data_IF_981334870078
#
_entry.id   IF_981334870078
#
_cell.length_a   1.000
_cell.length_b   1.000
_cell.length_c   1.000
_cell.angle_alpha   90.00
_cell.angle_beta   90.00
_cell.angle_gamma   90.00
#
_symmetry.space_group_name_H-M   'P 1'
#
loop_
_entity.id
_entity.type
_entity.pdbx_description
1 polymer ?
#
# COMPACT_ATOMS: atom_id res chain seq x y z
N UNK A 1 -13.84 13.90 21.57
CA UNK A 1 -13.52 13.06 20.32
C UNK A 1 -12.06 12.43 20.97
N UNK A 2 -12.18 11.08 20.65
CA UNK A 2 -11.02 9.91 21.03
C UNK A 2 -10.80 8.86 20.31
N UNK A 3 -9.48 8.22 19.29
CA UNK A 3 -9.40 7.32 18.79
C UNK A 3 -9.66 5.78 19.19
N UNK A 4 -9.52 5.50 20.32
CA UNK A 4 -9.61 4.21 20.70
C UNK A 4 -10.65 3.97 22.02
N UNK A 5 -11.43 2.83 22.00
CA UNK A 5 -12.63 3.29 23.04
C UNK A 5 -12.86 1.68 23.70
N UNK A 6 -12.53 1.73 24.77
CA UNK A 6 -13.14 0.38 25.52
C UNK A 6 -14.21 -0.05 26.13
N UNK A 7 -15.35 -0.75 25.58
CA UNK A 7 -16.65 -1.09 26.70
C UNK A 7 -16.10 -2.68 27.49
N UNK A 8 -16.37 -2.20 28.74
CA UNK A 8 -16.24 -3.14 29.63
C UNK A 8 -14.68 -3.50 29.32
N UNK A 9 -13.93 -2.72 28.81
CA UNK A 9 -12.26 -3.33 28.53
C UNK A 9 -11.54 -1.93 29.38
N UNK A 10 -10.50 -2.28 30.07
CA UNK A 10 -9.88 -0.85 30.70
C UNK A 10 -8.74 -0.46 29.45
N UNK A 11 -8.10 -1.45 29.05
CA UNK A 11 -7.22 -1.06 28.12
C UNK A 11 -7.66 -1.55 26.47
N UNK A 12 -7.96 -0.41 25.68
CA UNK A 12 -8.52 -0.89 24.92
C UNK A 12 -7.60 -0.42 23.45
N UNK A 13 -6.17 -1.79 23.61
CA UNK A 13 -4.84 -1.57 23.01
C UNK A 13 -5.87 -2.45 21.72
N UNK A 14 -5.68 -2.17 20.31
CA UNK A 14 -6.13 -3.10 18.91
C UNK A 14 -4.61 -3.84 18.85
N UNK A 15 -5.30 -5.16 18.90
CA UNK A 15 -4.50 -6.18 18.14
C UNK A 15 -3.56 -5.87 17.06
N UNK A 16 -2.55 -6.20 16.81
CA UNK A 16 -1.62 -6.20 15.90
C UNK A 16 -2.37 -6.24 13.89
N UNK A 17 -3.30 -7.10 13.83
CA UNK A 17 -4.31 -6.72 13.05
C UNK A 17 -5.03 -5.95 12.82
N UNK A 18 -5.19 -5.14 13.50
CA UNK A 18 -6.22 -3.86 13.49
C UNK A 18 -4.92 -2.62 13.79
N UNK A 19 -5.55 -1.36 13.54
CA UNK A 19 -4.32 -0.50 13.52
C UNK A 19 -4.71 0.27 15.15
N UNK A 20 -3.57 0.65 15.79
CA UNK A 20 -3.88 1.43 16.94
C UNK A 20 -2.66 3.49 16.23
N UNK A 21 -4.13 3.69 17.25
CA UNK A 21 -3.72 5.23 17.17
C UNK A 21 -4.74 6.00 18.13
N UNK A 22 -4.46 7.23 18.06
CA UNK A 22 -5.03 8.27 19.19
C UNK A 22 -5.64 9.48 17.89
N UNK A 23 -6.24 10.48 18.68
CA UNK A 23 -6.89 11.38 17.64
C UNK A 23 -6.49 13.35 19.11
N UNK A 24 -6.49 14.08 18.17
CA UNK A 24 -5.61 15.56 18.92
C UNK A 24 -4.24 15.18 19.09
N UNK A 25 -3.72 15.56 20.34
CA UNK A 25 -1.95 15.71 20.49
C UNK A 25 -1.87 14.08 20.60
N UNK A 26 -2.72 13.26 20.49
CA UNK A 26 -2.10 11.42 20.61
C UNK A 26 -1.85 11.19 19.55
N UNK A 27 -1.52 11.70 18.53
CA UNK A 27 -1.14 11.37 16.97
C UNK A 27 -0.98 11.68 16.09
N UNK A 28 -0.03 12.13 15.37
CA UNK A 28 -0.06 13.07 13.90
C UNK A 28 0.56 12.21 13.08
N UNK A 29 -0.01 12.96 11.87
CA UNK A 29 -0.04 12.79 10.71
C UNK A 29 -1.46 11.83 10.58
N UNK A 30 -1.77 10.66 9.47
CA UNK A 30 -3.17 10.58 8.82
C UNK A 30 -3.02 8.92 8.69
N UNK A 31 -1.76 8.34 9.18
CA UNK A 31 -1.57 6.83 8.56
C UNK A 31 -1.29 5.79 10.52
N UNK A 32 -2.07 5.26 10.90
CA UNK A 32 -1.73 4.18 12.25
C UNK A 32 -0.31 3.16 12.58
N UNK A 33 -0.19 2.78 13.88
CA UNK A 33 1.10 1.99 13.70
C UNK A 33 0.97 0.52 12.97
N UNK A 34 -0.07 -0.58 13.19
CA UNK A 34 0.13 -1.36 12.29
C UNK A 34 -1.48 -1.53 11.87
N UNK A 35 -1.88 -3.00 11.46
CA UNK A 35 -2.63 -3.00 10.76
C UNK A 35 -2.27 -2.87 8.96
N UNK A 36 -3.87 -2.63 8.34
CA UNK A 36 -3.58 -1.83 6.81
C UNK A 36 -3.08 -0.84 7.04
N UNK A 37 -3.12 0.28 7.69
CA UNK A 37 -2.35 1.42 7.97
C UNK A 37 -0.98 1.39 7.44
N UNK A 38 -0.13 1.07 8.37
CA UNK A 38 1.22 0.17 8.32
C UNK A 38 1.57 0.36 7.01
N UNK A 39 1.03 -1.19 6.03
CA UNK A 39 1.29 -1.29 4.70
C UNK A 39 1.10 -0.31 3.90
N UNK A 40 0.06 0.53 3.91
CA UNK A 40 0.10 1.79 3.60
C UNK A 40 1.12 2.66 3.44
N UNK A 41 1.84 2.97 4.81
CA UNK A 41 2.63 3.95 5.17
C UNK A 41 4.33 3.39 4.44
N UNK A 42 4.09 2.33 4.66
CA UNK A 42 5.38 1.56 4.18
C UNK A 42 5.43 1.69 2.67
N UNK A 43 4.79 1.49 1.64
CA UNK A 43 4.54 1.06 0.26
C UNK A 43 4.04 2.60 -0.23
N UNK A 44 4.27 2.72 -1.80
CA UNK A 44 3.64 3.72 -2.51
C UNK A 44 2.57 2.62 -3.76
N UNK A 45 1.69 3.34 -3.82
CA UNK A 45 0.88 3.11 -4.64
C UNK A 45 1.54 3.56 -6.87
N UNK A 46 1.58 2.67 -6.84
CA UNK A 46 1.84 2.73 -8.68
C UNK A 46 0.77 2.46 -9.72
N UNK A 47 0.43 2.91 -10.43
CA UNK A 47 -0.46 2.81 -11.30
C UNK A 47 -0.31 2.26 -13.07
N UNK A 48 0.01 1.17 -13.43
CA UNK A 48 0.65 1.24 -14.94
C UNK A 48 -0.56 0.66 -15.43
N UNK A 49 -0.82 1.87 -16.74
CA UNK A 49 -1.55 1.34 -17.81
C UNK A 49 -0.56 0.93 -18.98
N UNK A 50 -1.25 -0.34 -20.08
CA UNK A 50 -0.28 -0.58 -20.70
C UNK A 50 -1.22 -1.28 -21.95
N UNK A 51 -0.60 -1.41 -22.74
CA UNK A 51 -1.49 -1.64 -24.53
C UNK A 51 -0.73 -2.73 -24.93
N UNK A 52 -0.71 -3.58 -25.96
CA UNK A 52 0.06 -4.15 -26.70
C UNK A 52 -0.31 -3.84 -28.28
N UNK A 53 0.29 -3.29 -28.92
CA UNK A 53 -0.08 -3.44 -30.78
C UNK A 53 -0.11 -4.56 -31.03
N UNK A 54 -1.05 -5.18 -32.02
CA UNK A 54 -0.87 -6.09 -32.86
C UNK A 54 0.73 -6.68 -33.20
N UNK A 55 1.44 -7.95 -32.38
CA UNK A 55 2.09 -8.08 -33.39
C UNK A 55 2.35 -9.39 -34.26
N UNK A 56 2.63 -10.78 -33.51
CA UNK A 56 2.91 -12.42 -34.43
C UNK A 56 1.86 -11.94 -35.72
N UNK A 57 1.14 -11.63 -35.97
CA UNK A 57 -0.03 -11.93 -37.64
C UNK A 57 1.23 -11.00 -38.19
N UNK A 58 2.22 -10.07 -37.97
CA UNK A 58 3.19 -9.09 -39.27
C UNK A 58 4.43 -9.88 -39.25
N UNK A 59 4.80 -10.86 -38.42
CA UNK A 59 6.02 -11.32 -38.47
C UNK A 59 6.90 -11.62 -36.80
N UNK A 60 7.60 -11.97 -36.75
CA UNK A 60 9.01 -11.82 -35.52
C UNK A 60 10.11 -10.80 -36.24
N UNK A 61 9.83 -9.12 -35.65
CA UNK A 61 11.67 -8.42 -35.49
C UNK A 61 12.13 -8.70 -34.34
N UNK A 62 13.28 -8.90 -34.54
CA UNK A 62 14.25 -9.36 -33.26
C UNK A 62 15.55 -8.08 -33.67
N UNK A 63 15.80 -7.29 -32.93
CA UNK A 63 17.33 -6.81 -33.31
C UNK A 63 18.59 -7.51 -32.69
N UNK A 64 19.26 -8.27 -33.86
CA UNK A 64 20.24 -8.82 -33.65
C UNK A 64 21.39 -8.15 -33.55
N UNK A 65 23.05 -8.07 -32.97
CA UNK A 65 23.53 -7.28 -33.26
C UNK A 65 24.38 -8.30 -33.92
N UNK A 66 25.01 -8.38 -35.07
CA UNK A 66 26.21 -9.09 -36.00
C UNK A 66 26.99 -8.23 -36.13
N UNK A 67 28.26 -8.19 -35.58
CA UNK A 67 29.70 -8.11 -35.66
C UNK A 67 30.23 -7.94 -36.92
N UNK A 68 30.32 -6.57 -37.10
CA UNK A 68 31.28 -5.80 -38.27
C UNK A 68 32.33 -6.79 -38.84
#
# INVERSE_FOLDING_TARGET
>A
NIGMVGVNVPIPVPLAYHSFGGWKQSSFGDLNQHGTDSIKFWTRTKTVTSRWPSGIKDGAEFSIPTMK
#
